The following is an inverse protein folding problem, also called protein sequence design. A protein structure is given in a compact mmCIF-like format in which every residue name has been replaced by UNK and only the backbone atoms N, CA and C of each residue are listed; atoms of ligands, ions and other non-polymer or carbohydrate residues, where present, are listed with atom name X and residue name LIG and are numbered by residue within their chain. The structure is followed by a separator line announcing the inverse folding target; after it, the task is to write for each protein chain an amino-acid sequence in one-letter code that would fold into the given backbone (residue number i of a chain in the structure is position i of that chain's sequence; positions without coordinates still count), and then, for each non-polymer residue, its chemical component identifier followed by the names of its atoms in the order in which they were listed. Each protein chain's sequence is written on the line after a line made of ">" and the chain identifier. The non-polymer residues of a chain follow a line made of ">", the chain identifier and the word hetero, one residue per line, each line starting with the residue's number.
data_IF_938017679484
#
_entry.id   IF_938017679484
#
_cell.length_a   1.000
_cell.length_b   1.000
_cell.length_c   1.000
_cell.angle_alpha   90.00
_cell.angle_beta   90.00
_cell.angle_gamma   90.00
#
_symmetry.space_group_name_H-M   'P 1'
#
loop_
_entity.id
_entity.type
_entity.pdbx_description
1 polymer ?
#
# COMPACT_ATOMS: atom_id res chain seq x y z
N UNK A 1 6.76 16.85 -22.57
CA UNK A 1 6.49 16.54 -20.77
C UNK A 1 8.13 17.45 -20.62
N UNK A 2 7.69 18.45 -19.62
CA UNK A 2 8.42 19.42 -18.76
C UNK A 2 10.49 17.87 -17.61
N UNK A 3 11.25 18.44 -17.64
CA UNK A 3 11.62 17.88 -17.07
C UNK A 3 11.47 16.66 -15.88
N UNK A 4 10.79 18.17 -14.55
CA UNK A 4 10.22 17.48 -13.66
C UNK A 4 9.02 16.10 -14.14
N UNK A 5 8.03 16.08 -15.20
CA UNK A 5 7.54 14.78 -15.71
C UNK A 5 8.07 13.71 -16.14
N UNK A 6 9.02 14.08 -16.97
CA UNK A 6 10.64 12.52 -16.92
C UNK A 6 10.87 12.28 -15.51
N UNK A 7 11.30 13.35 -14.65
CA UNK A 7 11.95 12.33 -13.43
C UNK A 7 10.43 11.46 -12.61
N UNK A 8 9.75 12.66 -12.59
CA UNK A 8 8.15 11.23 -12.07
C UNK A 8 7.66 10.51 -12.70
N UNK A 9 7.77 9.92 -14.14
CA UNK A 9 7.86 8.91 -15.24
C UNK A 9 8.72 8.14 -14.30
N UNK A 10 10.21 8.30 -14.64
CA UNK A 10 10.87 7.43 -14.55
C UNK A 10 10.67 6.61 -13.49
N UNK A 11 10.58 7.44 -12.36
CA UNK A 11 10.42 7.12 -11.08
C UNK A 11 9.43 6.22 -10.77
N UNK A 12 8.29 6.42 -11.02
CA UNK A 12 6.76 5.62 -10.59
C UNK A 12 7.15 4.21 -12.04
N UNK A 13 8.06 4.11 -13.47
CA UNK A 13 8.17 3.28 -13.93
C UNK A 13 8.79 2.19 -13.43
N UNK A 14 10.04 2.79 -12.25
CA UNK A 14 10.79 1.44 -11.60
C UNK A 14 10.13 1.49 -10.33
N UNK A 15 9.79 2.00 -9.57
CA UNK A 15 8.87 1.77 -8.40
C UNK A 15 8.05 0.86 -8.59
N UNK A 16 7.30 1.15 -9.54
CA UNK A 16 6.00 0.43 -9.78
C UNK A 16 6.17 -1.53 -9.12
N UNK A 17 5.09 -1.76 -8.22
CA UNK A 17 5.40 -2.99 -7.55
C UNK A 17 4.70 -4.34 -8.64
N UNK A 18 3.80 -3.14 -8.81
CA UNK A 18 2.08 -4.13 -9.26
C UNK A 18 1.58 -3.31 -10.78
N UNK A 19 1.12 -4.24 -11.23
CA UNK A 19 0.14 -3.52 -12.47
C UNK A 19 -1.01 -2.41 -11.75
N UNK A 20 -1.37 -2.00 -12.63
CA UNK A 20 -1.88 -0.45 -12.55
C UNK A 20 -3.17 -1.31 -11.69
N UNK A 21 -4.39 -2.35 -12.62
CA UNK A 21 -5.49 -2.70 -12.39
C UNK A 21 -5.63 -3.44 -11.13
N UNK A 22 -4.23 -4.11 -10.85
CA UNK A 22 -4.04 -4.67 -9.45
C UNK A 22 -3.90 -3.65 -8.36
N UNK A 23 -3.50 -2.17 -8.54
CA UNK A 23 -3.24 -1.71 -7.75
C UNK A 23 -4.54 -0.86 -7.54
N UNK A 24 -5.37 -0.73 -8.22
CA UNK A 24 -6.69 0.19 -8.17
C UNK A 24 -7.48 -1.28 -6.85
N UNK A 25 -7.66 -2.50 -7.74
CA UNK A 25 -8.39 -3.17 -6.99
C UNK A 25 -7.80 -3.13 -5.49
N UNK A 26 -6.25 -3.54 -5.37
CA UNK A 26 -6.20 -3.76 -3.69
C UNK A 26 -6.59 -2.25 -2.78
N UNK A 27 -5.97 -1.01 -3.74
CA UNK A 27 -6.28 0.29 -3.11
C UNK A 27 -7.53 -0.07 -2.64
N UNK A 28 -9.24 -0.57 -3.08
CA UNK A 28 -10.68 -0.46 -3.11
C UNK A 28 -10.55 -1.35 -2.15
N UNK A 29 -10.33 -2.40 -2.19
CA UNK A 29 -10.01 -3.70 -1.00
C UNK A 29 -9.21 -3.12 0.59
N UNK A 30 -8.58 -2.45 0.55
CA UNK A 30 -7.87 -2.02 1.72
C UNK A 30 -8.60 -0.88 2.03
N UNK A 31 -9.61 0.06 1.50
CA UNK A 31 -10.45 0.88 1.79
C UNK A 31 -11.95 0.47 2.57
N UNK A 32 -12.33 -1.16 1.94
CA UNK A 32 -13.75 -1.60 2.49
C UNK A 32 -12.71 -2.11 3.57
N UNK A 33 -11.76 -2.43 4.11
CA UNK A 33 -11.08 -3.14 5.11
C UNK A 33 -11.27 -2.07 6.26
N UNK A 34 -11.60 -0.59 6.19
CA UNK A 34 -11.39 0.44 6.44
C UNK A 34 -9.79 0.90 7.00
N UNK A 35 -9.33 1.11 6.37
CA UNK A 35 -7.75 1.54 6.01
C UNK A 35 -7.88 2.67 5.67
N UNK A 36 -7.20 4.14 5.82
CA UNK A 36 -7.76 5.95 5.47
C UNK A 36 -7.16 5.60 4.37
N UNK A 37 -7.80 6.26 3.34
CA UNK A 37 -7.05 6.56 1.93
C UNK A 37 -5.53 6.92 1.16
N UNK A 38 -4.97 7.55 2.62
CA UNK A 38 -3.51 7.82 2.51
C UNK A 38 -2.54 6.35 3.18
N UNK A 39 -3.20 5.98 3.90
CA UNK A 39 -2.25 4.13 4.22
C UNK A 39 -2.54 3.22 3.70
N UNK A 40 -3.83 3.16 2.84
CA UNK A 40 -4.34 2.45 1.83
C UNK A 40 -3.37 2.99 0.51
N UNK A 41 -2.69 3.39 0.59
CA UNK A 41 -1.82 4.08 -1.04
C UNK A 41 -0.87 3.78 -0.66
N UNK A 42 -0.01 3.80 0.79
CA UNK A 42 1.13 3.69 1.05
C UNK A 42 1.71 2.12 1.33
N UNK A 43 0.31 1.24 1.51
CA UNK A 43 0.15 -0.18 1.56
C UNK A 43 0.54 0.09 0.17
N UNK A 44 -0.13 0.23 -0.58
CA UNK A 44 0.19 -0.38 -2.86
C UNK A 44 1.10 0.10 -2.66
N UNK A 45 1.80 0.84 -2.31
CA UNK A 45 3.53 1.49 -2.81
C UNK A 45 4.42 0.78 -1.96
N UNK A 46 4.43 -0.07 -1.00
CA UNK A 46 5.38 -0.75 -0.33
C UNK A 46 5.16 -1.90 -0.31
N UNK A 47 3.79 -2.45 -0.88
CA UNK A 47 3.31 -3.82 -0.94
C UNK A 47 4.20 -4.57 0.17
N UNK A 48 4.19 -4.83 1.69
CA UNK A 48 4.53 -5.33 2.59
C UNK A 48 4.39 -6.68 2.76
N UNK A 49 5.65 -7.16 3.22
CA UNK A 49 5.84 -8.60 2.98
C UNK A 49 5.63 -9.04 4.52
N UNK A 50 5.75 -8.52 5.55
CA UNK A 50 5.60 -8.89 7.13
C UNK A 50 4.45 -7.76 7.60
N UNK A 51 4.23 -8.55 8.94
CA UNK A 51 3.49 -7.94 10.32
C UNK A 51 4.34 -6.32 10.42
N UNK A 52 5.52 -6.40 10.67
CA UNK A 52 6.65 -5.33 11.18
C UNK A 52 6.43 -4.11 10.16
N UNK A 53 6.72 -4.77 8.68
CA UNK A 53 6.50 -3.65 7.63
C UNK A 53 5.01 -2.85 7.89
N UNK A 54 3.80 -3.86 7.94
CA UNK A 54 2.56 -2.81 8.11
C UNK A 54 2.33 -2.12 9.41
N UNK A 55 2.90 -2.55 11.11
CA UNK A 55 3.19 -1.93 11.74
C UNK A 55 3.79 -0.42 11.79
N UNK A 56 4.95 -0.66 11.04
CA UNK A 56 5.68 0.60 10.59
C UNK A 56 4.96 1.76 9.92
N UNK A 57 3.84 1.09 8.39
CA UNK A 57 2.95 2.06 7.89
C UNK A 57 2.14 2.79 9.03
N UNK A 58 1.44 2.06 9.71
CA UNK A 58 0.69 2.42 10.49
C UNK A 58 0.76 3.07 11.64
N UNK A 59 2.62 3.18 12.09
CA UNK A 59 3.32 4.11 13.44
C UNK A 59 2.65 5.40 13.67
N UNK A 60 2.17 6.13 12.03
CA UNK A 60 1.87 7.23 11.97
C UNK A 60 0.18 7.41 12.39
N UNK A 61 -0.62 6.28 12.84
CA UNK A 61 -2.12 6.32 12.83
C UNK A 61 -2.50 6.06 14.61
N UNK A 62 -3.07 7.29 14.95
CA UNK A 62 -3.30 7.60 16.28
C UNK A 62 -4.09 6.34 17.01
N UNK A 63 -4.90 5.69 16.17
CA UNK A 63 -5.50 4.23 16.76
C UNK A 63 -4.40 2.94 16.80
N UNK A 64 -4.43 2.63 18.27
CA UNK A 64 -3.97 0.85 18.29
C UNK A 64 -4.70 0.19 17.36
N UNK A 65 -3.31 -0.31 16.40
CA UNK A 65 -4.02 -1.80 15.19
C UNK A 65 -3.86 -3.36 15.98
N UNK A 66 -4.67 -3.56 15.82
CA UNK A 66 -4.53 -5.12 16.60
C UNK A 66 -3.53 -5.91 15.51
N UNK A 67 -2.63 -7.07 16.01
CA UNK A 67 -1.88 -8.11 15.35
C UNK A 67 -2.95 -8.89 14.42
N UNK A 68 -4.03 -9.31 14.67
CA UNK A 68 -4.99 -9.56 13.79
C UNK A 68 -5.42 -8.86 13.04
N UNK A 69 -5.84 -7.51 13.04
CA UNK A 69 -6.09 -7.02 11.68
C UNK A 69 -4.94 -6.87 10.96
N UNK A 70 -3.74 -6.92 11.23
CA UNK A 70 -2.04 -6.66 11.04
C UNK A 70 -2.12 -7.67 9.41
N UNK A 71 -2.29 -8.59 10.37
CA UNK A 71 -2.32 -10.88 9.89
C UNK A 71 -3.39 -10.46 9.02
N UNK A 72 -4.81 -10.21 8.98
CA UNK A 72 -5.91 -9.96 7.97
C UNK A 72 -5.44 -9.18 6.61
N UNK A 73 -4.95 -8.38 7.07
CA UNK A 73 -4.39 -7.18 5.74
C UNK A 73 -3.01 -7.63 5.24
N UNK A 74 -2.51 -8.14 5.86
CA UNK A 74 -1.07 -8.54 5.09
C UNK A 74 -1.58 -9.88 3.90
N UNK A 75 -2.60 -10.67 4.72
CA UNK A 75 -2.99 -11.96 3.79
C UNK A 75 -3.92 -11.03 2.70
N UNK A 76 -4.53 -9.91 2.93
CA UNK A 76 -4.93 -9.38 1.49
C UNK A 76 -3.83 -8.68 0.13
N UNK A 77 -2.84 -8.32 0.99
CA UNK A 77 -1.69 -7.49 0.28
C UNK A 77 -1.54 -8.86 -0.46
N UNK A 78 -0.92 -10.46 0.16
CA UNK A 78 -0.60 -11.16 -0.33
C UNK A 78 -1.34 -11.49 -1.60
N UNK A 79 -2.61 -11.43 -1.60
CA UNK A 79 -3.11 -11.84 -2.53
C UNK A 79 -3.61 -11.09 -3.95
N UNK A 80 -2.56 -9.66 -4.09
CA UNK A 80 -2.46 -9.29 -5.06
C UNK A 80 -1.20 -9.41 -5.47
N UNK A 81 0.10 -9.85 -5.14
CA UNK A 81 1.35 -10.34 -5.63
C UNK A 81 1.02 -10.61 -6.94
#
# INVERSE_FOLDING_TARGET
>A
MSHLQKLTYDYASKFAKIDAEKADALLARLKEEGVSGLLATQIVNIMPTSVEELRTIFSAESRPVLPSELEKLLSVVNMFR
#
